data_IF_035238837718
#
_entry.id   IF_035238837718
#
_cell.length_a   1.000
_cell.length_b   1.000
_cell.length_c   1.000
_cell.angle_alpha   90.00
_cell.angle_beta   90.00
_cell.angle_gamma   90.00
#
_symmetry.space_group_name_H-M   'P 1'
#
loop_
_entity.id
_entity.type
_entity.pdbx_description
1 polymer ?
#
# COMPACT_ATOMS: atom_id res chain seq x y z
N UNK A 1 -5.91 4.73 -5.30
CA UNK A 1 -5.67 4.76 -4.13
C UNK A 1 -3.82 4.60 -3.32
N UNK A 2 -3.50 5.41 -2.22
CA UNK A 2 -2.34 4.42 -1.80
C UNK A 2 -2.61 3.95 -0.63
N UNK A 3 -2.60 2.77 -0.80
CA UNK A 3 -2.47 1.68 -0.07
C UNK A 3 -1.66 1.08 1.18
N UNK A 4 -2.09 0.32 2.10
CA UNK A 4 -0.76 -0.09 3.21
C UNK A 4 0.36 -0.32 2.38
N UNK A 5 0.23 -1.76 1.46
CA UNK A 5 1.17 -1.78 0.45
C UNK A 5 2.26 -1.04 0.42
N UNK A 6 1.70 0.13 -0.56
CA UNK A 6 2.34 1.14 -1.20
C UNK A 6 3.11 2.06 -0.15
N UNK A 7 2.51 2.69 1.07
CA UNK A 7 2.89 3.13 2.10
C UNK A 7 4.34 2.77 2.62
N UNK A 8 4.30 1.25 2.49
CA UNK A 8 5.24 0.47 2.88
C UNK A 8 6.23 0.57 2.37
N UNK A 9 6.33 0.33 0.56
CA UNK A 9 7.04 0.63 -0.50
C UNK A 9 7.99 1.89 -0.52
N UNK A 10 6.83 3.30 -0.27
CA UNK A 10 7.52 4.63 -0.09
C UNK A 10 8.11 4.30 0.91
N UNK A 11 8.03 4.06 2.40
CA UNK A 11 9.12 3.91 3.34
C UNK A 11 10.09 3.15 3.18
N UNK A 12 10.25 1.94 2.44
CA UNK A 12 11.45 0.82 2.06
C UNK A 12 12.20 1.54 1.51
N UNK A 13 11.97 2.52 0.28
CA UNK A 13 13.11 3.15 -0.78
C UNK A 13 13.38 4.69 -0.20
N UNK A 14 12.56 5.36 0.69
CA UNK A 14 13.09 6.98 1.34
C UNK A 14 13.98 6.43 2.42
N UNK A 15 14.09 5.15 2.93
CA UNK A 15 15.06 5.24 3.46
C UNK A 15 15.44 5.99 5.02
N UNK A 16 13.65 5.85 5.88
CA UNK A 16 13.41 6.48 6.53
C UNK A 16 13.04 6.13 7.29
N UNK A 17 13.13 6.22 8.55
CA UNK A 17 11.82 5.78 9.56
C UNK A 17 10.44 6.39 9.52
N UNK A 18 9.79 5.56 10.29
CA UNK A 18 8.37 5.61 10.33
C UNK A 18 7.98 7.39 10.86
N UNK A 19 8.69 7.98 12.06
CA UNK A 19 8.52 8.93 12.53
C UNK A 19 9.39 10.18 11.57
N UNK A 20 10.52 9.87 11.03
CA UNK A 20 10.65 11.06 9.91
C UNK A 20 9.73 10.99 9.10
N UNK A 21 9.57 10.40 8.07
CA UNK A 21 8.26 10.11 7.16
C UNK A 21 6.83 10.91 7.87
N UNK A 22 6.33 10.33 9.33
CA UNK A 22 5.25 10.98 9.25
C UNK A 22 5.45 12.37 10.04
N UNK A 23 6.80 12.58 10.04
CA UNK A 23 6.80 14.09 9.80
C UNK A 23 7.14 15.07 8.87
N UNK A 24 7.23 14.85 7.84
CA UNK A 24 7.91 15.29 6.82
C UNK A 24 6.29 15.52 6.27
N UNK A 25 5.26 14.71 6.39
CA UNK A 25 4.10 14.71 5.64
C UNK A 25 2.63 15.17 6.71
N UNK A 26 3.46 15.86 8.13
CA UNK A 26 2.84 16.49 8.95
C UNK A 26 1.10 15.55 9.77
N UNK A 27 1.47 14.16 9.91
CA UNK A 27 0.90 13.16 10.69
C UNK A 27 1.96 12.46 11.56
N UNK A 28 0.98 12.30 12.96
CA UNK A 28 1.75 11.75 14.04
C UNK A 28 1.95 10.26 13.28
N UNK A 29 3.56 9.60 13.86
CA UNK A 29 3.80 8.56 13.64
C UNK A 29 3.08 6.84 13.95
N UNK A 30 1.83 7.53 15.31
CA UNK A 30 0.97 6.46 15.47
C UNK A 30 0.09 6.72 14.80
N UNK A 31 -0.62 7.39 14.04
CA UNK A 31 -1.60 7.63 12.75
C UNK A 31 -0.61 7.27 11.34
N UNK A 32 0.38 7.24 11.15
CA UNK A 32 0.91 6.44 10.01
C UNK A 32 0.86 4.87 10.48
N UNK A 33 1.52 4.22 11.23
CA UNK A 33 1.37 2.96 12.01
C UNK A 33 0.37 2.25 11.54
N UNK A 34 -1.01 2.64 11.86
CA UNK A 34 -1.82 2.17 11.97
C UNK A 34 -2.34 2.04 10.48
N UNK A 35 -2.26 3.47 9.38
CA UNK A 35 -1.94 3.09 7.69
C UNK A 35 -1.73 1.83 7.48
N UNK A 36 0.23 2.03 7.93
CA UNK A 36 0.79 0.95 7.15
C UNK A 36 -0.01 -0.45 7.44
N UNK A 37 -0.17 -0.64 8.54
CA UNK A 37 -1.09 -2.03 9.29
C UNK A 37 -2.26 -2.47 8.24
N UNK A 38 -2.99 -1.67 7.69
CA UNK A 38 -4.15 -1.41 7.17
C UNK A 38 -4.85 -1.38 8.45
N UNK A 39 -4.92 -1.04 9.78
CA UNK A 39 -5.83 -1.05 10.58
C UNK A 39 -7.14 0.33 10.41
N UNK A 40 -6.46 1.29 9.60
CA UNK A 40 -7.59 2.61 9.08
C UNK A 40 -6.78 2.69 7.81
N UNK A 41 -7.97 3.27 6.99
CA UNK A 41 -7.47 4.18 5.89
C UNK A 41 -7.00 5.20 5.99
N UNK A 42 -6.44 5.51 4.82
CA UNK A 42 -5.84 6.90 4.52
C UNK A 42 -6.64 8.03 4.13
N UNK A 43 -6.95 8.83 5.50
CA UNK A 43 -7.59 9.88 4.68
C UNK A 43 -7.26 10.54 3.50
N UNK A 44 -8.09 11.70 2.76
CA UNK A 44 -7.80 12.28 1.38
C UNK A 44 -6.53 13.00 1.80
N UNK A 45 -6.65 13.71 2.81
CA UNK A 45 -5.53 15.02 3.32
C UNK A 45 -4.22 14.70 3.10
N UNK A 46 -4.55 13.36 3.85
CA UNK A 46 -2.97 12.62 4.36
C UNK A 46 -2.42 11.90 2.41
N UNK A 47 -3.38 11.25 2.11
CA UNK A 47 -2.84 10.53 0.56
C UNK A 47 -2.59 11.84 0.14
N UNK A 48 -2.95 13.41 -0.28
CA UNK A 48 -2.76 14.44 -0.58
C UNK A 48 -1.03 15.00 -0.34
N UNK A 49 -1.08 14.93 0.87
CA UNK A 49 0.41 15.20 1.16
C UNK A 49 1.45 14.29 1.16
N UNK A 50 1.23 13.30 1.06
CA UNK A 50 2.14 12.03 0.86
C UNK A 50 2.13 11.92 -1.05
N UNK A 51 1.30 12.53 -1.69
CA UNK A 51 1.44 12.41 -3.11
C UNK A 51 2.44 13.90 -3.22
N UNK A 52 1.80 14.97 -2.34
CA UNK A 52 3.28 16.17 -2.83
C UNK A 52 4.43 15.86 -2.33
N UNK A 53 4.57 14.99 -1.25
CA UNK A 53 6.24 14.73 -0.90
C UNK A 53 7.21 13.95 -2.14
N UNK A 54 6.25 12.77 -2.26
CA UNK A 54 6.67 11.74 -3.40
C UNK A 54 6.86 12.03 -4.63
N UNK A 55 5.70 13.04 -4.96
CA UNK A 55 5.60 13.37 -6.44
C UNK A 55 4.76 12.38 -7.53
N UNK A 56 3.76 12.92 -8.02
CA UNK A 56 2.47 12.04 -8.80
C UNK A 56 2.99 11.11 -9.79
N UNK A 57 4.28 11.34 -10.14
CA UNK A 57 4.91 10.44 -11.06
C UNK A 57 4.92 9.10 -10.85
N UNK A 58 5.75 9.15 -9.42
CA UNK A 58 6.23 8.14 -8.61
C UNK A 58 4.86 7.49 -7.29
N UNK A 59 3.47 8.23 -7.26
CA UNK A 59 3.28 7.29 -6.92
C UNK A 59 1.84 6.94 -7.94
N UNK A 60 2.27 7.10 -9.25
CA UNK A 60 1.32 6.59 -10.22
C UNK A 60 2.27 5.21 -10.65
N UNK A 61 3.50 5.14 -10.53
CA UNK A 61 4.59 3.70 -10.68
C UNK A 61 4.06 3.02 -9.47
N UNK A 62 4.19 3.58 -8.34
CA UNK A 62 4.00 2.40 -7.53
C UNK A 62 2.64 1.51 -7.29
N UNK A 63 1.70 2.90 -7.83
CA UNK A 63 -0.12 1.78 -7.96
C UNK A 63 0.28 0.88 -9.24
N UNK A 64 0.99 1.08 -10.25
CA UNK A 64 0.92 0.32 -11.11
C UNK A 64 1.39 -1.29 -10.69
N UNK A 65 2.41 -1.30 -9.91
CA UNK A 65 3.21 -2.19 -9.87
C UNK A 65 2.62 -2.77 -8.00
N UNK A 66 1.97 -1.87 -7.58
CA UNK A 66 0.89 -2.61 -6.96
C UNK A 66 -0.38 -3.55 -7.12
N UNK A 67 -0.65 -3.19 -8.58
CA UNK A 67 -1.58 -4.04 -9.03
C UNK A 67 -1.44 -5.35 -9.60
N UNK A 68 -0.34 -5.05 -10.32
CA UNK A 68 0.56 -6.22 -11.11
C UNK A 68 1.35 -6.99 -10.33
N UNK A 69 1.48 -6.58 -8.99
CA UNK A 69 1.80 -7.97 -8.02
C UNK A 69 0.41 -8.58 -7.09
N UNK A 70 -0.51 -7.71 -7.11
CA UNK A 70 -1.79 -8.21 -6.68
C UNK A 70 -2.24 -9.29 -7.49
N UNK A 71 -1.49 -9.13 -8.90
CA UNK A 71 -2.61 -9.93 -10.15
C UNK A 71 -2.02 -11.30 -9.90
N UNK A 72 -0.50 -11.22 -9.52
CA UNK A 72 0.58 -12.09 -10.14
C UNK A 72 0.24 -12.90 -8.54
N UNK A 73 0.25 -12.47 -7.40
CA UNK A 73 -0.18 -13.01 -5.87
C UNK A 73 -1.53 -14.15 -6.66
N UNK A 74 -2.49 -13.72 -7.06
CA UNK A 74 -3.66 -14.16 -7.28
C UNK A 74 -3.46 -15.62 -8.02
N UNK A 75 -2.46 -15.54 -9.00
CA UNK A 75 -2.47 -16.26 -10.44
C UNK A 75 -1.19 -17.66 -9.48
N UNK A 76 -0.28 -17.17 -8.43
CA UNK A 76 0.46 -18.05 -7.70
C UNK A 76 -0.41 -18.73 -6.70
N UNK A 77 -1.57 -18.17 -6.27
CA UNK A 77 -2.20 -19.09 -4.97
C UNK A 77 -2.71 -19.78 -5.62
N UNK A 78 -3.74 -19.84 -7.06
CA UNK A 78 -4.43 -20.42 -7.83
C UNK A 78 -3.88 -21.81 -8.56
N UNK A 79 -2.30 -21.27 -8.66
CA UNK A 79 -1.40 -22.45 -9.13
C UNK A 79 -1.05 -23.66 -7.90
N UNK A 80 -0.57 -22.79 -6.75
CA UNK A 80 -0.26 -23.70 -5.66
C UNK A 80 -1.27 -24.13 -4.75
N UNK A 81 -2.50 -23.86 -4.38
CA UNK A 81 -3.55 -24.08 -4.08
C UNK A 81 -4.44 -24.56 -4.87
N UNK A 82 -5.09 -25.81 -5.08
CA UNK A 82 -5.65 -26.46 -5.80
C UNK A 82 -7.25 -25.92 -5.48
N UNK A 83 -7.75 -26.04 -4.30
CA UNK A 83 -8.77 -25.14 -3.27
C UNK A 83 -8.73 -23.71 -3.06
N UNK A 84 -8.12 -23.12 -3.94
CA UNK A 84 -8.04 -21.33 -3.44
C UNK A 84 -9.37 -21.01 -3.51
N UNK A 85 -10.20 -20.67 -2.94
CA UNK A 85 -11.40 -19.51 -3.13
C UNK A 85 -11.04 -18.04 -2.39
N UNK A 86 -11.71 -16.97 -3.19
CA UNK A 86 -11.39 -16.05 -2.98
C UNK A 86 -12.31 -15.42 -1.61
N UNK A 87 -12.06 -14.23 -1.26
CA UNK A 87 -13.29 -13.58 0.35
C UNK A 87 -14.20 -13.91 0.04
N UNK A 88 -14.76 -14.41 -0.91
CA UNK A 88 -16.26 -14.72 -0.87
C UNK A 88 -16.25 -16.38 -1.37
N UNK A 89 -15.58 -16.93 -0.82
CA UNK A 89 -15.74 -18.56 -1.06
C UNK A 89 -15.65 -19.48 -2.08
N UNK A 90 -15.75 -18.08 -3.22
CA UNK A 90 -15.95 -18.37 -4.54
C UNK A 90 -15.06 -18.98 -5.56
N UNK A 91 -14.22 -19.86 -6.79
CA UNK A 91 -13.59 -20.04 -7.24
C UNK A 91 -13.49 -18.97 -8.47
N UNK A 92 -12.60 -18.27 -8.00
CA UNK A 92 -12.18 -16.56 -9.15
C UNK A 92 -11.72 -17.89 -10.34
N UNK A 93 -12.98 -17.64 -11.10
CA UNK A 93 -12.44 -18.14 -12.81
C UNK A 93 -11.39 -17.19 -13.18
#
# INVERSE_FOLDING_TARGET
>A
MITSSILSLILKFSALTQYEFAEKIGISQSALSRYIIGEREIPYEVAASITKTIGEHNIFLLRTFDSGLNTIEIDIKKRMNENYKNEKGEPKL
#
